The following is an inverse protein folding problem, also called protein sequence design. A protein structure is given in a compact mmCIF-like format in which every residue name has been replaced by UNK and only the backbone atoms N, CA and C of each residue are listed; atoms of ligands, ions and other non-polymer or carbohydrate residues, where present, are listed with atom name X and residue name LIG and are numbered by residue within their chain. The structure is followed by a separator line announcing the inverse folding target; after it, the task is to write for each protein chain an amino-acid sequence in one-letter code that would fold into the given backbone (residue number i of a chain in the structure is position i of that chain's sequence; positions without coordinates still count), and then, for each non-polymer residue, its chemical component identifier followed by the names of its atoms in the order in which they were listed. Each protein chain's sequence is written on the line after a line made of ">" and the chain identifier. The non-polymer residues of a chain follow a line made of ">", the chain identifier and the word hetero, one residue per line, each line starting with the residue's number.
data_IF_020485844564
#
_entry.id   IF_020485844564
#
_cell.length_a   1.000
_cell.length_b   1.000
_cell.length_c   1.000
_cell.angle_alpha   90.00
_cell.angle_beta   90.00
_cell.angle_gamma   90.00
#
_symmetry.space_group_name_H-M   'P 1'
#
loop_
_entity.id
_entity.type
_entity.pdbx_description
1 polymer ?
#
# COMPACT_ATOMS: atom_id res chain seq x y z
N UNK A 1 21.69 -8.04 -58.32
CA UNK A 1 21.60 -7.78 -57.16
C UNK A 1 22.04 -6.88 -55.97
N UNK A 2 20.18 -6.16 -56.27
CA UNK A 2 20.21 -4.71 -55.93
C UNK A 2 18.82 -4.74 -54.70
N UNK A 3 18.44 -5.58 -54.07
CA UNK A 3 16.93 -5.56 -53.67
C UNK A 3 17.34 -5.89 -51.89
N UNK A 4 18.12 -6.05 -51.47
CA UNK A 4 18.29 -5.91 -50.45
C UNK A 4 18.21 -4.93 -49.02
N UNK A 5 18.79 -3.48 -50.14
CA UNK A 5 19.32 -2.72 -49.28
C UNK A 5 18.17 -1.79 -49.25
N UNK A 6 17.47 -1.80 -49.67
CA UNK A 6 16.04 -1.02 -49.43
C UNK A 6 14.90 -1.44 -48.38
N UNK A 7 15.10 -2.99 -48.58
CA UNK A 7 14.07 -3.11 -47.11
C UNK A 7 14.63 -3.03 -45.89
N UNK A 8 16.01 -3.28 -45.33
CA UNK A 8 16.52 -3.08 -45.00
C UNK A 8 16.67 -1.32 -43.72
N UNK A 9 16.62 -0.85 -45.03
CA UNK A 9 16.56 0.94 -45.00
C UNK A 9 15.11 1.02 -44.88
N UNK A 10 13.99 0.48 -45.16
CA UNK A 10 12.67 1.53 -45.19
C UNK A 10 12.41 0.23 -43.09
N UNK A 11 12.95 -0.79 -42.66
CA UNK A 11 12.66 -1.03 -41.56
C UNK A 11 13.39 -0.18 -40.65
N UNK A 12 14.27 -0.05 -40.50
CA UNK A 12 15.22 1.38 -39.58
C UNK A 12 14.34 2.60 -39.61
N UNK A 13 13.80 3.00 -41.06
CA UNK A 13 12.90 3.94 -40.99
C UNK A 13 11.15 3.99 -40.41
N UNK A 14 10.62 2.73 -40.62
CA UNK A 14 9.61 2.29 -39.38
C UNK A 14 9.97 2.17 -37.74
N UNK A 15 11.43 1.79 -37.62
CA UNK A 15 11.65 1.52 -36.36
C UNK A 15 11.87 3.37 -35.44
N UNK A 16 12.57 4.24 -36.56
CA UNK A 16 12.86 5.65 -36.23
C UNK A 16 11.57 6.24 -36.67
N UNK A 17 10.13 5.93 -37.27
CA UNK A 17 8.96 6.44 -36.95
C UNK A 17 8.19 6.28 -35.82
N UNK A 18 8.40 5.55 -35.49
CA UNK A 18 7.46 4.73 -34.24
C UNK A 18 8.07 5.83 -33.06
N UNK A 19 9.73 6.46 -32.88
CA UNK A 19 9.92 7.21 -31.91
C UNK A 19 9.47 8.85 -32.42
N UNK A 20 8.98 9.00 -33.64
CA UNK A 20 8.69 10.24 -33.51
C UNK A 20 6.88 10.80 -34.04
N UNK A 21 6.17 9.48 -34.11
CA UNK A 21 4.71 9.90 -33.93
C UNK A 21 3.84 8.89 -33.29
N UNK A 22 4.53 8.43 -31.92
CA UNK A 22 3.78 7.56 -31.09
C UNK A 22 4.63 7.40 -29.86
N UNK A 23 3.82 7.95 -28.49
CA UNK A 23 3.80 7.26 -27.58
C UNK A 23 5.49 7.07 -26.91
N UNK A 24 5.89 8.10 -26.33
CA UNK A 24 6.76 8.07 -25.23
C UNK A 24 5.20 8.12 -24.30
N UNK A 25 4.97 6.97 -24.07
CA UNK A 25 4.01 6.57 -22.96
C UNK A 25 5.10 6.71 -22.00
N UNK A 26 4.86 7.56 -21.02
CA UNK A 26 5.35 7.53 -20.05
C UNK A 26 4.66 6.59 -19.05
N UNK A 27 5.56 5.24 -18.84
CA UNK A 27 5.49 4.56 -18.34
C UNK A 27 5.48 5.11 -16.66
N UNK A 28 4.63 5.87 -16.61
CA UNK A 28 4.43 5.84 -14.93
C UNK A 28 4.22 4.56 -14.74
N UNK A 29 4.83 3.86 -14.31
CA UNK A 29 4.66 2.71 -13.68
C UNK A 29 3.87 2.97 -12.66
N UNK A 30 2.53 2.95 -13.09
CA UNK A 30 1.22 3.12 -11.92
C UNK A 30 1.63 1.44 -11.33
N UNK A 31 2.22 1.50 -9.29
CA UNK A 31 2.15 0.82 -9.35
C UNK A 31 1.36 -0.46 -9.11
N UNK A 32 1.15 -1.56 -9.91
CA UNK A 32 0.08 -2.55 -10.39
C UNK A 32 0.17 -3.29 -9.28
N UNK A 33 -1.09 -2.95 -8.44
CA UNK A 33 -1.59 -3.58 -7.05
C UNK A 33 -2.85 -4.92 -7.81
N UNK A 34 -2.42 -6.18 -6.96
CA UNK A 34 -1.90 -6.08 -5.92
C UNK A 34 -0.52 -5.99 -6.25
N UNK A 35 0.09 -5.89 -5.06
CA UNK A 35 1.76 -5.82 -5.12
C UNK A 35 2.49 -6.57 -4.40
N UNK A 36 3.48 -7.66 -5.20
CA UNK A 36 3.97 -8.62 -4.03
C UNK A 36 5.29 -8.37 -3.98
N UNK A 37 6.06 -8.34 -2.79
CA UNK A 37 7.27 -8.00 -2.23
C UNK A 37 7.69 -9.03 -1.59
N UNK A 38 8.79 -9.93 -2.19
CA UNK A 38 9.68 -11.08 -1.88
C UNK A 38 10.90 -10.72 -0.93
N UNK A 39 11.23 -11.54 -0.27
CA UNK A 39 12.45 -10.95 0.79
C UNK A 39 13.52 -10.54 -0.16
N UNK A 40 14.34 -9.50 0.95
CA UNK A 40 15.62 -8.83 0.31
C UNK A 40 15.35 -7.81 -0.82
N UNK A 41 13.56 -7.43 -1.47
CA UNK A 41 13.27 -6.51 -1.99
C UNK A 41 12.48 -5.51 -1.78
N UNK A 42 13.10 -4.54 -2.10
CA UNK A 42 12.49 -2.88 -1.78
C UNK A 42 11.20 -2.63 -2.92
N UNK A 43 10.15 -1.94 -2.43
CA UNK A 43 9.11 -1.53 -3.61
C UNK A 43 8.52 -0.92 -3.09
N UNK A 44 8.32 0.40 -3.80
CA UNK A 44 7.21 2.00 -3.09
C UNK A 44 6.21 1.46 -3.90
N UNK A 45 5.52 1.62 -3.20
CA UNK A 45 3.67 1.65 -2.97
C UNK A 45 2.82 3.28 -3.03
N UNK A 46 2.39 3.97 -4.31
CA UNK A 46 1.94 4.83 -4.58
C UNK A 46 0.64 4.51 -4.04
N UNK A 47 -0.05 5.28 -3.03
CA UNK A 47 -1.72 5.71 -2.60
C UNK A 47 -2.00 6.91 -3.11
N UNK A 48 -2.73 6.82 -3.72
CA UNK A 48 -4.21 7.49 -4.22
C UNK A 48 -4.37 7.97 -3.40
N UNK A 49 -5.27 9.60 -2.90
CA UNK A 49 -6.13 10.72 -2.28
C UNK A 49 -7.67 9.57 -1.68
N UNK A 50 -7.68 9.58 -0.48
CA UNK A 50 -9.42 8.88 -0.30
C UNK A 50 -8.80 7.22 -0.03
N UNK A 51 -7.75 6.53 -1.03
CA UNK A 51 -7.45 5.29 -0.81
C UNK A 51 -6.60 4.83 0.75
N UNK A 52 -7.11 3.72 0.67
CA UNK A 52 -5.73 3.01 1.86
C UNK A 52 -5.24 1.99 1.23
N UNK A 53 -4.03 1.71 2.21
CA UNK A 53 -2.77 0.24 1.89
C UNK A 53 -3.59 -0.85 2.74
N UNK A 54 -3.92 -1.82 2.04
CA UNK A 54 -3.88 -2.93 3.01
C UNK A 54 -2.59 -3.64 3.07
N UNK A 55 -1.76 -4.16 3.87
CA UNK A 55 -0.94 -4.91 4.04
C UNK A 55 -0.90 -6.23 4.13
N UNK A 56 -0.73 -7.29 3.66
CA UNK A 56 -0.44 -8.92 4.29
C UNK A 56 0.82 -9.85 4.03
N UNK A 57 1.31 -9.72 5.23
CA UNK A 57 2.33 -10.92 5.13
C UNK A 57 1.94 -12.26 5.46
N UNK A 58 2.72 -13.16 4.23
CA UNK A 58 2.50 -14.51 4.38
C UNK A 58 3.07 -15.44 5.92
N UNK A 59 2.71 -16.64 5.81
CA UNK A 59 2.95 -16.99 7.31
C UNK A 59 4.69 -17.28 7.12
N UNK A 60 5.12 -16.63 8.37
CA UNK A 60 6.57 -16.41 8.41
C UNK A 60 7.51 -15.18 7.50
N UNK A 61 6.80 -14.32 7.28
CA UNK A 61 6.57 -12.87 6.41
C UNK A 61 7.29 -11.97 7.77
N UNK A 62 8.43 -11.53 7.52
CA UNK A 62 8.96 -10.19 8.56
C UNK A 62 9.20 -9.00 7.50
N UNK A 63 8.94 -8.06 7.67
CA UNK A 63 9.28 -6.90 6.75
C UNK A 63 8.45 -5.28 7.49
N UNK A 64 9.13 -4.47 6.82
CA UNK A 64 8.54 -3.06 7.35
C UNK A 64 7.96 -2.36 6.08
N UNK A 65 6.93 -1.45 6.66
CA UNK A 65 6.57 -0.51 5.55
C UNK A 65 6.65 0.89 6.15
N UNK A 66 6.81 1.94 5.26
CA UNK A 66 7.32 2.87 5.53
C UNK A 66 6.58 3.96 4.97
N UNK A 67 5.58 5.03 5.46
CA UNK A 67 5.42 6.24 5.09
C UNK A 67 6.60 6.87 4.61
N UNK A 68 6.53 7.49 3.58
CA UNK A 68 7.99 8.33 3.08
C UNK A 68 7.46 9.95 2.99
N UNK A 69 8.58 10.46 3.37
CA UNK A 69 9.06 12.20 3.38
C UNK A 69 8.28 12.80 1.62
N UNK A 70 7.30 12.88 1.72
CA UNK A 70 7.62 14.10 0.02
C UNK A 70 7.78 15.25 0.06
N UNK A 71 8.70 16.01 0.76
CA UNK A 71 9.57 16.82 0.73
C UNK A 71 11.07 16.80 0.73
N UNK A 72 11.22 16.03 1.90
CA UNK A 72 12.76 15.29 1.68
C UNK A 72 12.87 14.12 0.85
N UNK A 73 12.08 13.23 0.54
CA UNK A 73 12.42 12.39 -0.49
C UNK A 73 13.23 11.38 -0.19
N UNK A 74 14.04 10.42 -0.87
CA UNK A 74 14.68 9.08 -0.63
C UNK A 74 13.81 7.97 0.32
N UNK A 75 14.82 7.87 1.51
CA UNK A 75 14.51 6.84 2.40
C UNK A 75 14.07 7.47 3.94
N UNK A 76 13.61 8.90 3.39
CA UNK A 76 13.52 9.72 4.99
C UNK A 76 11.83 8.87 5.10
N UNK A 77 11.77 8.38 6.48
CA UNK A 77 10.54 7.78 6.78
C UNK A 77 9.57 8.67 8.16
N UNK A 78 8.64 9.33 7.33
CA UNK A 78 7.30 9.90 8.41
C UNK A 78 6.83 8.81 9.45
N UNK A 79 6.50 7.77 9.71
CA UNK A 79 5.96 6.63 9.94
C UNK A 79 6.52 5.43 9.10
N UNK A 80 6.47 4.27 10.10
CA UNK A 80 6.83 2.88 9.92
C UNK A 80 6.03 1.83 10.73
N UNK A 81 5.44 0.85 10.13
CA UNK A 81 4.54 -0.35 10.14
C UNK A 81 5.76 -1.37 10.31
N UNK A 82 5.78 -2.00 11.87
CA UNK A 82 5.99 -3.50 11.60
C UNK A 82 5.17 -4.50 10.78
N UNK A 83 5.97 -5.27 9.15
CA UNK A 83 4.84 -6.54 9.46
C UNK A 83 5.54 -7.89 9.42
N UNK A 84 4.20 -8.31 10.47
CA UNK A 84 4.47 -9.72 9.90
C UNK A 84 3.67 -10.90 9.47
N UNK A 85 3.46 -11.97 9.85
CA UNK A 85 2.17 -12.80 9.42
C UNK A 85 0.23 -12.45 9.35
N UNK A 86 0.04 -12.33 8.48
CA UNK A 86 -1.25 -11.76 8.32
C UNK A 86 -1.36 -10.44 7.98
N UNK A 87 -3.24 -9.91 7.93
CA UNK A 87 -3.22 -8.45 7.88
C UNK A 87 -2.86 -7.66 8.58
N UNK A 88 -1.89 -6.25 8.45
CA UNK A 88 -2.08 -5.07 8.95
C UNK A 88 -3.47 -4.13 9.18
N UNK A 89 -3.38 -3.64 10.27
CA UNK A 89 -4.60 -2.38 10.51
C UNK A 89 -4.56 -1.88 8.67
N UNK A 90 -5.62 -1.47 8.28
CA UNK A 90 -5.95 -0.23 7.51
C UNK A 90 -4.61 0.63 7.30
N UNK A 91 -3.98 1.05 6.80
CA UNK A 91 -3.20 2.44 6.53
C UNK A 91 -3.61 3.26 5.75
N UNK A 92 -4.21 4.55 6.28
CA UNK A 92 -4.78 5.70 6.25
C UNK A 92 -6.54 5.67 5.90
N UNK A 93 -7.37 6.51 5.01
CA UNK A 93 -6.93 7.41 4.18
C UNK A 93 -6.14 8.31 4.40
N UNK A 94 -5.55 8.74 3.64
CA UNK A 94 -4.68 9.88 3.91
C UNK A 94 -5.15 11.45 2.68
N UNK A 95 -5.13 12.60 3.34
CA UNK A 95 -5.25 13.51 1.87
C UNK A 95 -3.79 13.65 1.37
N UNK A 96 -4.46 13.72 0.02
CA UNK A 96 -3.17 13.70 -1.21
C UNK A 96 -2.76 12.46 -1.45
N UNK A 97 -1.83 12.71 -2.20
CA UNK A 97 -1.32 11.56 -3.18
C UNK A 97 0.07 11.14 -1.71
N UNK A 98 0.34 9.41 -1.61
CA UNK A 98 1.16 9.11 -0.45
C UNK A 98 2.47 8.05 -1.07
N UNK A 99 3.15 8.06 -0.33
CA UNK A 99 4.34 6.87 -1.00
C UNK A 99 4.85 6.25 -0.02
N UNK A 100 4.51 4.60 -0.12
CA UNK A 100 5.07 3.90 0.77
C UNK A 100 6.26 2.93 0.48
N UNK A 101 7.42 3.16 1.13
CA UNK A 101 8.59 1.50 0.87
C UNK A 101 8.05 0.26 1.38
N UNK A 102 8.17 -0.44 1.11
CA UNK A 102 7.68 -2.11 1.25
C UNK A 102 8.51 -2.91 1.31
N UNK A 103 9.37 -2.84 2.58
CA UNK A 103 10.49 -3.83 2.19
C UNK A 103 10.18 -5.08 2.93
N UNK A 104 10.74 -6.46 2.49
CA UNK A 104 10.10 -7.60 3.35
C UNK A 104 11.35 -8.26 3.18
N UNK A 105 12.51 -8.69 4.77
CA UNK A 105 13.64 -9.38 5.07
C UNK A 105 13.14 -10.79 5.67
N UNK A 106 12.16 -10.99 5.20
CA UNK A 106 11.40 -12.69 5.44
C UNK A 106 10.67 -13.13 4.83
N UNK A 107 10.14 -14.22 4.15
CA UNK A 107 8.75 -14.79 3.35
C UNK A 107 8.48 -13.79 1.90
N UNK A 108 7.22 -13.27 2.37
CA UNK A 108 6.97 -12.40 0.91
C UNK A 108 4.63 -11.51 1.80
N UNK A 109 5.50 -10.78 1.53
CA UNK A 109 4.29 -8.99 1.81
C UNK A 109 3.15 -9.10 0.46
N UNK A 110 2.42 -8.81 0.84
CA UNK A 110 1.06 -8.61 -0.67
C UNK A 110 0.77 -6.93 0.30
N UNK A 111 0.79 -6.33 -0.89
CA UNK A 111 0.25 -4.65 -0.67
C UNK A 111 -0.53 -4.67 -1.78
N UNK A 112 -2.15 -4.00 -1.18
CA UNK A 112 -3.13 -3.62 -2.24
C UNK A 112 -3.71 -2.47 -1.35
N UNK A 113 -3.94 -1.73 -2.91
CA UNK A 113 -4.82 -0.10 -2.88
C UNK A 113 -5.92 -0.32 -2.91
N UNK A 114 -7.10 0.11 -1.89
CA UNK A 114 -8.59 -0.16 -1.96
C UNK A 114 -9.26 0.71 -1.21
N UNK A 115 -10.18 0.61 -1.83
CA UNK A 115 -11.22 2.43 -0.99
C UNK A 115 -10.94 2.06 0.06
N UNK A 116 -11.17 3.64 0.90
CA UNK A 116 -10.94 3.63 2.44
C UNK A 116 -12.49 2.64 2.83
N UNK A 117 -12.39 1.82 3.69
CA UNK A 117 -13.42 1.52 4.57
C UNK A 117 -13.60 2.70 5.57
N UNK A 118 -15.18 2.91 5.69
CA UNK A 118 -15.42 3.80 7.13
C UNK A 118 -15.04 2.97 8.06
N UNK A 119 -14.25 3.45 8.92
CA UNK A 119 -14.45 2.61 10.26
C UNK A 119 -15.15 3.39 10.97
N UNK A 120 -16.31 2.28 11.34
CA UNK A 120 -17.31 2.59 12.01
C UNK A 120 -16.72 2.69 13.32
N UNK A 121 -17.07 3.79 14.43
CA UNK A 121 -16.19 3.81 15.55
C UNK A 121 -16.63 2.67 16.29
N UNK A 122 -16.50 1.50 17.02
CA UNK A 122 -16.49 0.39 17.91
C UNK A 122 -16.88 0.84 18.89
N UNK A 123 -17.49 1.01 19.80
CA UNK A 123 -18.35 0.98 21.12
C UNK A 123 -17.76 -0.48 21.50
N UNK A 124 -17.20 -0.09 22.67
CA UNK A 124 -17.19 -1.38 23.61
C UNK A 124 -17.83 -0.83 24.63
N UNK A 125 -19.11 -1.53 24.83
CA UNK A 125 -19.52 -1.66 26.37
C UNK A 125 -19.38 -2.73 26.94
N UNK A 126 -18.29 -2.28 28.05
CA UNK A 126 -18.15 -3.24 29.35
C UNK A 126 -19.23 -3.46 30.17
N UNK A 127 -19.92 -4.39 30.24
CA UNK A 127 -21.16 -4.37 31.18
C UNK A 127 -20.65 -4.97 32.35
N UNK A 128 -19.55 -4.33 32.76
CA UNK A 128 -19.27 -4.73 34.56
C UNK A 128 -20.61 -3.80 35.24
N UNK A 129 -21.55 -4.62 35.31
CA UNK A 129 -22.50 -4.13 36.47
C UNK A 129 -21.73 -3.43 37.75
N UNK A 130 -21.50 -2.50 37.97
CA UNK A 130 -21.21 -2.63 39.18
C UNK A 130 -22.61 -2.94 40.05
N UNK A 131 -22.19 -3.99 40.84
CA UNK A 131 -22.92 -4.50 42.18
C UNK A 131 -23.05 -3.53 42.96
N UNK A 132 -24.51 -3.28 43.62
CA UNK A 132 -24.91 -2.42 44.69
C UNK A 132 -24.67 -3.50 46.00
N UNK A 133 -24.46 -2.74 47.19
CA UNK A 133 -23.63 -3.39 48.27
C UNK A 133 -24.33 -4.72 48.63
N UNK A 134 -25.35 -5.13 47.92
CA UNK A 134 -26.23 -5.80 48.29
C UNK A 134 -26.21 -7.18 46.84
N UNK A 135 -25.04 -6.92 46.31
CA UNK A 135 -24.72 -7.48 44.83
C UNK A 135 -25.73 -8.21 43.77
N UNK A 136 -26.75 -6.54 43.55
CA UNK A 136 -27.85 -7.04 42.44
C UNK A 136 -26.89 -5.41 41.57
N UNK A 137 -27.18 -5.73 40.66
CA UNK A 137 -26.54 -4.88 39.35
C UNK A 137 -27.16 -3.52 39.61
N UNK A 138 -26.67 -2.64 39.64
CA UNK A 138 -27.31 -1.01 39.72
C UNK A 138 -27.57 -0.79 38.51
N UNK A 139 -27.41 -1.31 37.43
CA UNK A 139 -27.99 -0.38 35.83
C UNK A 139 -27.36 0.67 35.21
N UNK A 140 -26.04 0.43 35.84
CA UNK A 140 -24.59 1.70 35.84
C UNK A 140 -24.11 0.91 34.37
N UNK A 141 -24.02 1.88 33.20
CA UNK A 141 -23.48 1.14 32.19
C UNK A 141 -22.17 2.38 32.03
N UNK A 142 -21.04 2.25 31.62
CA UNK A 142 -20.27 2.86 31.45
C UNK A 142 -19.83 2.60 30.29
N UNK A 143 -19.55 3.68 29.44
CA UNK A 143 -19.46 3.75 28.30
C UNK A 143 -18.14 4.41 28.08
N UNK A 144 -16.82 3.86 27.71
CA UNK A 144 -15.61 4.51 27.41
C UNK A 144 -15.68 4.00 25.28
N UNK A 145 -15.27 5.49 25.04
CA UNK A 145 -14.84 5.61 23.50
C UNK A 145 -13.49 5.60 23.79
N UNK A 146 -13.07 4.57 22.90
CA UNK A 146 -11.43 5.05 22.30
C UNK A 146 -11.19 5.69 21.33
#
# INVERSE_FOLDING_TARGET
>A
MWRLSQQEQRSDTEAEMLLLTGQFLLLQETPQYPMHVSVGVNRVATLPEGQALTITGAPGATGIVSLLDPVLGGTNSLQSWTVGAGALAQIGPYAGQQRFLVACSAGRVDAEVNAAAALAPMIVVSSAAPNNNDGRPDGTIYIQTA
#
